data_IF_669130861369
#
_entry.id   IF_669130861369
#
_cell.length_a   1.000
_cell.length_b   1.000
_cell.length_c   1.000
_cell.angle_alpha   90.00
_cell.angle_beta   90.00
_cell.angle_gamma   90.00
#
_symmetry.space_group_name_H-M   'P 1'
#
loop_
_entity.id
_entity.type
_entity.pdbx_description
1 polymer ?
#
# COMPACT_ATOMS: atom_id res chain seq x y z
N UNK A 1 -27.49 -37.00 57.21
CA UNK A 1 -27.77 -35.96 55.76
C UNK A 1 -26.47 -35.24 55.65
N UNK A 2 -26.12 -36.11 54.62
CA UNK A 2 -24.38 -35.60 54.24
C UNK A 2 -24.75 -34.84 52.93
N UNK A 3 -24.49 -33.95 53.21
CA UNK A 3 -24.30 -33.17 51.72
C UNK A 3 -23.45 -33.74 51.06
N UNK A 4 -23.55 -33.53 49.49
CA UNK A 4 -22.52 -34.33 48.42
C UNK A 4 -22.46 -32.83 47.53
N UNK A 5 -21.27 -32.01 47.88
CA UNK A 5 -20.99 -31.03 47.38
C UNK A 5 -20.19 -31.25 45.80
N UNK A 6 -21.05 -31.40 44.65
CA UNK A 6 -20.53 -31.70 43.32
C UNK A 6 -19.80 -29.94 42.83
N UNK A 7 -18.80 -30.47 42.43
CA UNK A 7 -17.58 -29.40 42.23
C UNK A 7 -17.83 -29.07 40.48
N UNK A 8 -18.29 -28.16 39.83
CA UNK A 8 -18.42 -28.11 38.41
C UNK A 8 -17.49 -27.52 37.92
N UNK A 9 -16.37 -28.30 37.64
CA UNK A 9 -15.00 -28.12 36.47
C UNK A 9 -15.20 -27.25 35.23
N UNK A 10 -15.28 -25.49 35.73
CA UNK A 10 -15.43 -25.11 34.33
C UNK A 10 -14.03 -25.20 33.73
N UNK A 11 -14.41 -26.11 32.49
CA UNK A 11 -13.14 -26.07 31.69
C UNK A 11 -12.83 -24.68 30.70
N UNK A 12 -11.93 -23.88 30.90
CA UNK A 12 -11.41 -22.73 30.44
C UNK A 12 -11.59 -22.95 28.90
N UNK A 13 -11.97 -23.62 28.18
CA UNK A 13 -11.24 -23.22 26.50
C UNK A 13 -10.45 -22.07 26.23
N UNK A 14 -9.04 -22.07 26.76
CA UNK A 14 -8.59 -21.08 25.94
C UNK A 14 -8.50 -20.91 24.18
N UNK A 15 -9.21 -19.92 23.72
CA UNK A 15 -9.39 -19.84 22.36
C UNK A 15 -7.99 -19.25 21.87
N UNK A 16 -6.77 -20.52 21.15
CA UNK A 16 -6.27 -19.45 21.09
C UNK A 16 -5.88 -19.07 19.69
N UNK A 17 -6.15 -17.54 19.76
CA UNK A 17 -6.22 -16.49 18.78
C UNK A 17 -4.72 -16.78 17.47
N UNK A 18 -5.37 -17.47 16.70
CA UNK A 18 -3.99 -17.55 15.87
C UNK A 18 -3.68 -16.19 14.98
N UNK A 19 -1.99 -16.11 15.77
CA UNK A 19 -1.49 -15.49 15.04
C UNK A 19 -1.66 -14.78 13.75
N UNK A 20 -1.87 -13.84 12.89
CA UNK A 20 -2.34 -13.15 11.59
C UNK A 20 -0.64 -13.18 11.23
N UNK A 21 -0.57 -14.44 10.14
CA UNK A 21 0.45 -14.28 8.80
C UNK A 21 0.30 -13.47 8.27
N UNK A 22 1.12 -12.25 8.73
CA UNK A 22 1.25 -11.46 7.55
C UNK A 22 2.91 -10.52 7.45
N UNK A 23 3.30 -10.97 6.83
CA UNK A 23 4.74 -10.29 6.65
C UNK A 23 4.85 -9.16 6.45
N UNK A 24 5.96 -8.04 6.90
CA UNK A 24 5.50 -6.85 7.18
C UNK A 24 7.17 -6.13 6.85
N UNK A 25 7.35 -4.91 5.85
CA UNK A 25 8.45 -4.38 5.62
C UNK A 25 8.37 -3.06 5.49
N UNK A 26 9.39 -2.39 5.70
CA UNK A 26 9.50 -0.74 5.03
C UNK A 26 10.07 -1.13 3.33
N UNK A 27 9.96 0.14 2.89
CA UNK A 27 10.63 0.33 1.38
C UNK A 27 10.88 1.72 2.09
N UNK A 28 12.47 2.91 1.49
CA UNK A 28 12.41 3.73 1.51
C UNK A 28 11.55 4.41 0.37
N UNK A 29 11.54 5.85 -0.16
CA UNK A 29 11.07 6.07 -1.37
C UNK A 29 12.24 5.88 -2.37
N UNK A 30 12.30 5.26 -3.55
CA UNK A 30 12.98 4.90 -4.61
C UNK A 30 12.90 6.48 -5.27
N UNK A 31 11.99 7.04 -5.94
CA UNK A 31 11.55 8.44 -6.70
C UNK A 31 10.24 9.02 -6.39
N UNK A 32 10.02 10.00 -6.21
CA UNK A 32 8.86 10.33 -6.89
C UNK A 32 8.92 10.94 -8.31
N UNK A 33 7.77 10.86 -9.31
CA UNK A 33 7.86 11.29 -10.49
C UNK A 33 6.52 10.92 -11.68
N UNK A 34 6.67 11.70 -12.78
CA UNK A 34 5.32 11.39 -13.10
C UNK A 34 5.63 10.60 -14.28
N UNK A 35 5.77 9.22 -14.21
CA UNK A 35 5.66 8.02 -14.98
C UNK A 35 4.83 7.30 -14.39
N UNK A 36 3.85 6.06 -15.53
CA UNK A 36 3.29 5.42 -14.77
C UNK A 36 3.41 4.14 -15.99
N UNK A 37 4.35 2.64 -15.93
CA UNK A 37 4.37 2.06 -16.32
C UNK A 37 3.14 1.27 -16.77
N UNK A 38 2.10 1.18 -15.76
CA UNK A 38 1.13 0.16 -15.97
C UNK A 38 -0.15 0.42 -16.64
N UNK A 39 -0.63 2.32 -16.37
CA UNK A 39 -1.83 2.42 -17.09
C UNK A 39 -1.52 3.36 -18.17
N UNK A 40 -0.52 4.29 -17.78
CA UNK A 40 0.18 4.93 -18.82
C UNK A 40 1.54 4.32 -19.40
N UNK A 41 1.98 3.51 -20.72
CA UNK A 41 3.19 3.65 -20.46
C UNK A 41 3.69 4.18 -21.38
N UNK A 42 4.94 4.43 -21.52
CA UNK A 42 5.63 5.67 -22.12
C UNK A 42 5.49 6.81 -22.31
N UNK A 43 4.18 7.23 -21.54
CA UNK A 43 3.69 8.64 -21.64
C UNK A 43 4.48 9.53 -20.60
N UNK A 44 5.63 10.12 -21.09
CA UNK A 44 5.86 11.42 -20.50
C UNK A 44 5.91 12.66 -20.45
N UNK A 45 5.40 13.48 -19.53
CA UNK A 45 4.87 13.28 -18.48
C UNK A 45 3.98 12.17 -18.64
N UNK A 46 3.43 11.24 -17.36
CA UNK A 46 2.27 10.20 -17.05
C UNK A 46 1.25 12.15 -16.88
N UNK A 47 -0.45 11.24 -16.50
CA UNK A 47 -1.28 12.42 -16.17
C UNK A 47 -0.91 13.23 -14.19
N UNK A 48 -0.27 12.44 -13.42
CA UNK A 48 -0.06 13.02 -12.20
C UNK A 48 1.31 11.90 -11.51
N UNK A 49 1.64 12.50 -10.33
CA UNK A 49 2.87 12.01 -9.61
C UNK A 49 2.51 11.39 -9.15
N UNK A 50 3.43 10.15 -8.68
CA UNK A 50 3.23 9.22 -8.28
C UNK A 50 4.88 9.10 -7.64
N UNK A 51 4.65 8.52 -5.93
CA UNK A 51 5.57 7.88 -5.32
C UNK A 51 5.68 6.53 -5.43
N UNK A 52 7.03 6.36 -5.88
CA UNK A 52 8.01 4.97 -6.30
C UNK A 52 8.52 4.57 -5.11
N UNK A 53 8.23 2.99 -4.90
CA UNK A 53 9.43 1.93 -3.82
C UNK A 53 9.88 0.89 -5.08
N UNK A 54 10.98 0.40 -4.37
CA UNK A 54 11.29 -1.01 -4.82
C UNK A 54 12.32 -0.62 -6.16
N UNK A 55 12.37 -1.66 -6.95
CA UNK A 55 13.61 -1.63 -8.05
C UNK A 55 13.71 -0.99 -8.58
N UNK A 56 14.95 -0.33 -8.71
CA UNK A 56 15.27 0.43 -9.73
C UNK A 56 15.52 0.73 -10.92
N UNK A 57 15.34 -0.20 -11.62
CA UNK A 57 14.75 -0.84 -13.19
C UNK A 57 13.38 0.02 -13.23
N UNK A 58 12.66 0.93 -12.05
CA UNK A 58 11.38 1.34 -13.05
C UNK A 58 11.31 1.87 -14.12
N UNK A 59 10.10 2.30 -14.24
CA UNK A 59 10.69 3.08 -15.78
C UNK A 59 9.79 3.29 -16.48
N UNK A 60 9.13 4.78 -17.02
CA UNK A 60 7.92 4.74 -17.82
C UNK A 60 7.44 4.11 -18.62
N UNK A 61 8.10 2.89 -19.09
CA UNK A 61 7.78 1.71 -20.37
C UNK A 61 8.62 0.57 -19.64
N UNK A 62 7.31 -0.62 -18.48
CA UNK A 62 7.56 -1.72 -18.40
C UNK A 62 6.92 -3.17 -18.65
N UNK A 63 7.38 -3.74 -20.46
CA UNK A 63 6.17 -4.18 -20.77
C UNK A 63 6.23 -5.98 -19.89
N UNK A 64 5.12 -6.19 -19.88
CA UNK A 64 5.50 -7.99 -19.11
C UNK A 64 6.20 -8.60 -19.83
N UNK A 65 6.69 -8.89 -20.90
CA UNK A 65 7.59 -9.67 -21.77
C UNK A 65 9.18 -9.42 -21.86
N UNK A 66 9.21 -7.69 -21.29
CA UNK A 66 10.82 -7.91 -21.68
C UNK A 66 10.80 -7.17 -19.85
N UNK A 67 10.04 -7.40 -18.98
CA UNK A 67 10.44 -7.25 -17.87
C UNK A 67 11.01 -8.37 -17.01
N UNK A 68 12.18 -7.75 -16.10
CA UNK A 68 12.81 -8.73 -15.16
C UNK A 68 13.28 -8.18 -14.17
N UNK A 69 12.45 -7.51 -13.24
CA UNK A 69 13.38 -6.55 -12.02
C UNK A 69 14.27 -6.86 -11.54
N UNK A 70 14.42 -8.07 -11.26
CA UNK A 70 15.62 -8.85 -10.38
C UNK A 70 17.18 -8.41 -11.32
N UNK A 71 16.81 -8.88 -12.86
CA UNK A 71 18.02 -8.76 -13.51
C UNK A 71 17.76 -7.12 -13.51
N UNK A 72 17.93 -6.38 -13.48
CA UNK A 72 17.25 -5.36 -14.25
C UNK A 72 17.92 -4.33 -13.75
N UNK A 73 17.56 -4.03 -11.84
CA UNK A 73 17.62 -3.38 -11.06
C UNK A 73 19.15 -3.92 -10.43
N UNK A 74 19.36 -2.66 -9.92
CA UNK A 74 21.09 -2.65 -9.17
C UNK A 74 21.12 -2.74 -8.24
N UNK A 75 19.73 -2.48 -7.69
CA UNK A 75 19.41 -1.97 -6.26
C UNK A 75 17.96 -2.06 -5.96
N UNK A 76 17.67 -2.60 -4.83
CA UNK A 76 16.24 -2.24 -4.58
C UNK A 76 15.87 -1.03 -2.79
N UNK A 77 15.05 -0.40 -2.82
CA UNK A 77 14.83 0.54 -1.54
C UNK A 77 13.65 -0.02 -0.33
N UNK A 78 13.63 -1.35 -1.05
CA UNK A 78 12.86 -2.33 0.30
C UNK A 78 14.18 -2.98 1.02
N UNK A 79 13.74 -3.49 2.33
CA UNK A 79 14.60 -3.93 3.28
C UNK A 79 15.25 -5.62 3.32
N UNK A 80 14.35 -5.89 2.04
CA UNK A 80 14.27 -7.67 1.66
C UNK A 80 15.05 -7.43 0.43
N UNK A 81 16.44 -7.67 0.28
CA UNK A 81 17.35 -7.61 -0.89
C UNK A 81 16.87 -8.28 -1.87
N UNK A 82 16.00 -9.11 -1.99
CA UNK A 82 15.33 -9.95 -3.16
C UNK A 82 13.97 -9.40 -3.45
N UNK A 83 13.65 -8.36 -2.76
CA UNK A 83 12.46 -7.78 -3.50
C UNK A 83 12.46 -6.66 -4.29
N UNK A 84 12.68 -7.07 -5.68
CA UNK A 84 13.00 -5.62 -6.51
C UNK A 84 11.63 -5.46 -7.54
N UNK A 85 10.10 -5.95 -6.71
CA UNK A 85 8.62 -5.33 -7.36
C UNK A 85 8.62 -3.71 -7.24
N UNK A 86 7.76 -3.31 -7.91
CA UNK A 86 7.73 -2.13 -7.71
C UNK A 86 6.28 -1.40 -7.20
N UNK A 87 6.31 -0.48 -6.37
CA UNK A 87 4.72 -0.16 -5.69
C UNK A 87 4.60 1.41 -5.45
N UNK A 88 3.36 1.38 -6.24
CA UNK A 88 3.85 3.07 -6.19
C UNK A 88 2.08 3.34 -6.14
N UNK A 89 1.61 5.05 -5.84
CA UNK A 89 0.89 5.64 -5.50
C UNK A 89 0.53 7.34 -5.98
N UNK A 90 -0.45 7.82 -5.40
CA UNK A 90 -0.39 9.32 -5.99
C UNK A 90 0.64 9.82 -4.59
N UNK A 91 0.99 11.05 -4.97
CA UNK A 91 1.25 12.25 -4.22
C UNK A 91 0.31 12.77 -3.25
N UNK A 92 0.05 12.70 -1.95
CA UNK A 92 -0.80 14.25 -1.57
C UNK A 92 -0.19 15.45 -1.69
N UNK A 93 -0.62 16.38 -2.21
CA UNK A 93 -0.41 17.85 -1.86
C UNK A 93 -1.85 18.83 -1.09
N UNK A 94 -0.89 19.79 -0.31
CA UNK A 94 -1.83 20.75 0.45
C UNK A 94 -1.86 22.32 -0.57
N UNK A 95 -3.07 22.95 -0.70
CA UNK A 95 -2.64 23.80 -1.34
C UNK A 95 -3.58 24.88 -0.62
N UNK A 96 -2.36 25.92 -0.38
CA UNK A 96 -2.70 26.93 0.94
C UNK A 96 -3.73 28.35 -0.14
N UNK A 97 -4.01 28.73 0.79
CA UNK A 97 -4.74 30.27 0.50
C UNK A 97 -4.05 30.55 -0.43
N UNK A 98 -2.92 31.19 -0.68
CA UNK A 98 -2.89 31.92 -1.69
C UNK A 98 -2.30 30.81 -3.57
N UNK A 99 -2.89 29.76 -3.22
CA UNK A 99 -3.21 29.43 -4.51
C UNK A 99 -2.27 27.91 -4.51
N UNK A 100 -0.72 28.29 -4.40
CA UNK A 100 0.59 27.78 -4.15
C UNK A 100 0.03 25.94 -3.62
N UNK A 101 0.82 24.68 -4.18
CA UNK A 101 0.74 23.67 -3.93
C UNK A 101 1.77 23.45 -2.83
N UNK A 102 1.94 22.63 -1.72
CA UNK A 102 2.96 22.24 -1.20
C UNK A 102 2.82 20.45 -1.04
N UNK A 103 3.90 19.84 -1.48
CA UNK A 103 3.73 18.05 -1.01
C UNK A 103 3.62 18.06 0.33
N UNK A 104 2.62 17.00 0.52
CA UNK A 104 2.75 16.58 1.71
C UNK A 104 4.01 15.93 2.12
N UNK A 105 4.81 15.44 2.78
CA UNK A 105 5.73 14.89 3.69
C UNK A 105 5.31 13.24 3.63
N UNK A 106 6.36 12.64 3.12
CA UNK A 106 5.76 10.88 3.86
C UNK A 106 6.91 10.51 4.74
N UNK A 107 7.05 10.06 5.45
CA UNK A 107 6.78 9.61 7.04
C UNK A 107 7.11 7.99 7.23
N UNK A 108 8.47 7.36 7.78
CA UNK A 108 8.57 5.89 8.07
C UNK A 108 7.89 5.44 8.84
N UNK A 109 6.91 4.37 8.96
CA UNK A 109 6.32 3.79 9.65
C UNK A 109 7.23 3.75 11.01
N UNK A 110 6.66 3.75 12.04
CA UNK A 110 7.27 3.25 13.40
C UNK A 110 8.09 1.88 13.79
N UNK A 111 9.58 1.89 13.85
CA UNK A 111 9.95 1.11 14.03
C UNK A 111 10.62 0.42 12.41
N UNK A 112 10.48 0.93 11.86
CA UNK A 112 11.10 0.16 10.18
C UNK A 112 12.08 0.82 9.63
N UNK A 113 12.86 1.72 10.03
CA UNK A 113 14.08 2.42 9.75
C UNK A 113 14.13 3.12 8.46
N UNK A 114 13.51 3.18 7.68
CA UNK A 114 13.46 3.35 6.09
C UNK A 114 12.98 5.06 6.06
N UNK A 115 13.53 5.69 5.55
CA UNK A 115 13.25 7.17 5.23
C UNK A 115 11.71 7.67 3.95
N UNK A 116 10.83 7.86 4.40
CA UNK A 116 9.83 8.01 3.96
C UNK A 116 8.95 7.09 2.90
N UNK A 117 8.68 6.58 1.91
CA UNK A 117 8.38 5.88 1.34
C UNK A 117 7.00 4.59 1.93
N UNK A 118 7.48 3.44 2.20
CA UNK A 118 5.60 3.02 2.42
C UNK A 118 6.08 1.60 3.41
N UNK A 119 5.08 0.83 3.96
CA UNK A 119 5.45 -0.54 4.85
C UNK A 119 4.58 -0.93 3.49
N UNK A 120 5.02 -2.05 3.12
CA UNK A 120 4.39 -2.93 2.31
C UNK A 120 4.55 -4.55 3.29
N UNK A 121 3.08 -4.96 2.65
CA UNK A 121 2.39 -5.86 3.47
C UNK A 121 2.16 -6.92 2.63
N UNK A 122 2.45 -8.83 2.48
CA UNK A 122 1.98 -9.68 2.47
C UNK A 122 1.44 -10.54 3.18
N UNK A 123 0.00 -10.40 3.06
CA UNK A 123 -1.04 -11.22 4.03
C UNK A 123 -1.47 -12.70 3.44
N UNK A 124 -1.46 -13.62 4.60
CA UNK A 124 -1.85 -14.64 4.18
C UNK A 124 -3.10 -15.24 4.52
N UNK A 125 -3.71 -14.03 5.80
CA UNK A 125 -4.83 -14.35 6.18
C UNK A 125 -4.63 -15.74 7.68
N UNK A 126 -5.90 -15.95 7.78
CA UNK A 126 -6.45 -16.24 9.28
C UNK A 126 -6.38 -18.18 8.53
N UNK A 127 -5.94 -18.59 7.49
CA UNK A 127 -6.51 -20.14 7.07
C UNK A 127 -5.10 -21.02 7.07
N UNK A 128 -4.51 -20.94 8.24
CA UNK A 128 -2.91 -21.48 8.40
C UNK A 128 -2.66 -22.92 7.10
N UNK A 129 -3.89 -23.43 6.72
CA UNK A 129 -4.21 -24.71 5.38
C UNK A 129 -4.32 -24.31 4.19
N UNK A 130 -4.34 -22.85 3.82
CA UNK A 130 -4.53 -22.73 2.36
C UNK A 130 -3.39 -22.41 2.35
N UNK A 131 -2.90 -22.99 0.85
CA UNK A 131 -1.92 -23.03 -0.33
C UNK A 131 -2.14 -21.70 -0.73
N UNK A 132 -1.03 -20.49 -0.69
CA UNK A 132 -0.86 -19.87 -1.07
C UNK A 132 -0.20 -19.22 -1.83
N UNK A 133 -0.17 -19.07 -3.19
CA UNK A 133 0.50 -19.26 -4.78
C UNK A 133 1.15 -17.93 -4.63
N UNK A 134 2.44 -17.34 -4.94
CA UNK A 134 3.20 -16.46 -4.88
C UNK A 134 2.94 -15.81 -6.54
N UNK A 135 2.71 -14.86 -6.51
CA UNK A 135 3.24 -14.50 -8.38
C UNK A 135 3.89 -14.78 -9.66
N UNK A 136 2.93 -14.91 -10.76
CA UNK A 136 3.90 -15.38 -11.57
C UNK A 136 4.94 -13.73 -12.38
N UNK A 137 5.93 -14.34 -12.89
CA UNK A 137 7.00 -13.61 -13.32
C UNK A 137 5.50 -12.55 -14.42
N UNK A 138 6.21 -11.38 -14.57
CA UNK A 138 4.90 -10.43 -15.20
C UNK A 138 3.86 -10.09 -14.46
N UNK A 139 3.04 -10.92 -13.20
CA UNK A 139 2.42 -10.50 -12.95
C UNK A 139 2.35 -8.86 -12.56
N UNK A 140 1.12 -8.07 -12.80
CA UNK A 140 0.93 -6.53 -12.31
C UNK A 140 -0.44 -6.39 -11.86
N UNK A 141 -1.16 -5.58 -11.31
CA UNK A 141 -2.34 -5.14 -10.84
C UNK A 141 -2.59 -3.95 -10.07
N UNK A 142 -3.70 -3.24 -10.44
CA UNK A 142 -4.27 -2.14 -10.53
C UNK A 142 -5.32 -2.36 -9.29
N UNK A 143 -5.32 -1.12 -8.13
CA UNK A 143 -6.68 -1.34 -7.25
C UNK A 143 -6.79 0.69 -6.98
N UNK A 144 -8.19 0.71 -7.11
CA UNK A 144 -8.71 1.67 -6.84
C UNK A 144 -8.83 2.80 -7.85
N UNK A 145 -8.87 4.11 -8.40
CA UNK A 145 -9.59 4.53 -9.66
C UNK A 145 -9.07 6.01 -9.42
N UNK A 146 -8.41 6.58 -9.93
CA UNK A 146 -7.68 8.19 -9.71
C UNK A 146 -8.87 9.36 -10.14
N UNK A 147 -9.67 8.86 -11.11
CA UNK A 147 -10.40 9.57 -11.64
C UNK A 147 -11.61 9.56 -10.61
N UNK A 148 -11.77 8.60 -10.10
CA UNK A 148 -12.86 8.38 -8.88
C UNK A 148 -13.40 9.29 -8.10
N UNK A 149 -14.90 10.02 -8.24
CA UNK A 149 -15.34 11.16 -7.40
C UNK A 149 -16.52 10.34 -6.31
N UNK A 150 -16.74 9.47 -6.38
CA UNK A 150 -18.10 8.91 -5.51
C UNK A 150 -17.37 7.52 -4.39
N UNK A 151 -17.77 7.74 -3.40
CA UNK A 151 -17.52 7.44 -2.47
C UNK A 151 -18.09 5.78 -1.86
N UNK A 152 -19.09 5.83 -2.89
CA UNK A 152 -19.27 4.39 -3.06
C UNK A 152 -18.52 3.05 -3.77
N UNK A 153 -18.01 3.60 -4.97
CA UNK A 153 -16.73 3.19 -5.77
C UNK A 153 -15.85 2.88 -5.23
N UNK A 154 -15.21 3.47 -3.52
CA UNK A 154 -13.86 3.52 -3.56
C UNK A 154 -14.01 1.95 -2.64
N UNK A 155 -13.28 0.76 -3.11
CA UNK A 155 -12.86 -0.13 -2.58
C UNK A 155 -12.99 -0.06 -1.01
N UNK A 156 -13.67 -1.53 -0.23
CA UNK A 156 -13.64 -1.31 1.04
C UNK A 156 -12.42 -1.37 1.75
N UNK A 157 -11.23 -2.01 0.63
CA UNK A 157 -9.61 -2.35 1.30
C UNK A 157 -9.15 -0.74 1.26
N UNK A 158 -9.51 0.56 1.22
CA UNK A 158 -8.45 1.65 0.65
C UNK A 158 -9.28 3.17 1.74
N UNK A 159 -8.59 3.25 2.62
CA UNK A 159 -9.33 4.22 3.56
C UNK A 159 -7.99 4.98 4.02
N UNK A 160 -8.43 5.95 4.86
CA UNK A 160 -7.53 7.18 5.93
C UNK A 160 -7.63 7.04 7.15
N UNK A 161 -6.83 6.68 7.87
CA UNK A 161 -6.95 7.44 8.82
C UNK A 161 -6.52 8.04 9.52
N UNK A 162 -6.86 8.89 10.21
CA UNK A 162 -6.52 10.27 11.05
C UNK A 162 -5.76 9.63 12.04
N UNK A 163 -4.37 9.60 12.70
CA UNK A 163 -3.57 9.70 13.65
C UNK A 163 -3.92 10.49 14.75
N UNK A 164 -4.37 10.32 15.97
CA UNK A 164 -4.33 11.22 17.29
C UNK A 164 -2.64 11.81 17.47
N UNK A 165 -1.83 10.98 17.38
CA UNK A 165 -0.55 11.23 17.81
C UNK A 165 0.58 10.01 17.10
N UNK A 166 1.59 10.47 16.38
CA UNK A 166 2.52 9.93 15.88
C UNK A 166 3.65 9.02 16.68
N UNK A 167 3.30 9.04 17.58
CA UNK A 167 3.98 8.26 19.10
C UNK A 167 3.46 7.02 19.63
N UNK A 168 1.70 7.25 19.61
CA UNK A 168 1.02 5.98 19.96
C UNK A 168 1.16 4.57 19.41
N UNK A 169 1.46 4.11 19.42
CA UNK A 169 1.48 2.44 19.32
C UNK A 169 0.33 1.43 19.10
N UNK A 170 -0.14 1.46 18.20
CA UNK A 170 0.46 1.14 16.88
C UNK A 170 -0.09 2.05 16.18
N UNK A 171 0.59 2.39 15.56
CA UNK A 171 0.15 3.11 13.93
C UNK A 171 -0.68 2.07 13.22
N UNK A 172 -1.42 1.54 13.78
CA UNK A 172 -1.75 0.33 13.61
C UNK A 172 -3.16 -0.01 14.05
N UNK A 173 -3.29 -0.93 13.83
CA UNK A 173 -5.16 -1.52 14.04
C UNK A 173 -5.40 -2.09 12.40
N UNK A 174 -6.36 -3.05 12.06
CA UNK A 174 -6.96 -3.58 11.31
C UNK A 174 -7.26 -2.21 10.26
N UNK A 175 -7.20 -2.01 9.10
CA UNK A 175 -7.33 -0.52 8.21
C UNK A 175 -9.19 -1.03 7.80
N UNK A 176 -9.26 0.27 7.56
CA UNK A 176 -10.82 0.68 7.03
C UNK A 176 -11.92 0.24 8.37
N UNK A 177 -11.12 0.37 9.64
CA UNK A 177 -12.36 0.12 10.60
C UNK A 177 -12.51 0.96 11.57
N UNK A 178 -13.23 1.25 12.67
CA UNK A 178 -13.75 2.44 13.41
C UNK A 178 -14.22 3.53 12.60
N UNK A 179 -12.86 4.63 12.67
CA UNK A 179 -13.36 5.76 12.61
C UNK A 179 -12.49 6.14 11.31
N UNK A 180 -11.87 4.91 10.41
CA UNK A 180 -11.59 5.22 9.37
C UNK A 180 -12.64 5.76 8.50
N UNK A 181 -12.08 6.77 7.22
CA UNK A 181 -12.65 7.54 6.13
C UNK A 181 -12.14 6.41 4.62
N UNK A 182 -13.35 6.75 4.02
CA UNK A 182 -12.95 6.95 2.82
C UNK A 182 -12.51 7.77 1.94
N UNK A 183 -12.27 8.67 2.29
CA UNK A 183 -12.22 10.04 1.48
C UNK A 183 -11.24 10.68 2.71
N UNK A 184 -10.88 11.78 1.96
CA UNK A 184 -9.90 12.47 3.16
C UNK A 184 -10.43 12.79 4.30
N UNK A 185 -9.53 12.75 5.87
CA UNK A 185 -10.00 12.83 6.86
C UNK A 185 -10.16 14.91 7.04
N UNK A 186 -11.78 15.30 7.46
CA UNK A 186 -11.99 16.52 7.82
C UNK A 186 -11.20 17.54 8.41
N UNK A 187 -10.78 16.43 9.27
CA UNK A 187 -10.24 17.28 10.76
C UNK A 187 -8.54 17.42 11.04
N UNK A 188 -7.94 18.17 11.48
CA UNK A 188 -6.93 17.78 11.81
C UNK A 188 -6.67 16.70 12.35
N UNK A 189 -5.63 16.17 12.47
CA UNK A 189 -4.96 14.75 12.62
C UNK A 189 -3.29 15.19 13.35
N UNK A 190 -3.13 15.28 14.48
CA UNK A 190 -2.18 14.89 15.71
C UNK A 190 -0.85 14.44 15.03
N UNK A 191 -1.03 13.20 14.33
CA UNK A 191 -0.27 12.28 14.01
C UNK A 191 0.16 12.58 12.53
N UNK A 192 -0.88 12.78 12.02
CA UNK A 192 -1.12 12.72 10.25
C UNK A 192 -1.86 11.53 10.09
N UNK A 193 -1.35 11.32 8.51
CA UNK A 193 -2.79 10.36 8.21
C UNK A 193 -2.24 9.44 7.78
N UNK A 194 -2.22 7.77 8.01
CA UNK A 194 -2.20 6.86 7.50
C UNK A 194 -2.63 6.52 6.14
N UNK A 195 -2.46 6.20 5.30
CA UNK A 195 -3.35 6.06 3.74
C UNK A 195 -3.49 4.23 3.93
N UNK A 196 -4.32 3.92 4.02
CA UNK A 196 -3.59 2.20 3.36
C UNK A 196 -4.51 1.82 1.93
N UNK A 197 -4.19 1.48 1.24
CA UNK A 197 -4.27 0.57 -0.23
C UNK A 197 -4.10 -0.98 -0.05
N UNK A 198 -5.20 -1.92 -0.15
CA UNK A 198 -5.16 -3.07 -0.40
C UNK A 198 -5.77 -3.51 -1.09
N UNK A 199 -4.51 -4.41 -1.75
CA UNK A 199 -4.96 -5.43 -2.95
C UNK A 199 -5.90 -6.74 -2.80
N UNK A 200 -6.76 -6.77 -3.88
CA UNK A 200 -7.49 -8.24 -3.51
C UNK A 200 -6.59 -9.42 -3.86
N UNK A 201 -6.96 -10.58 -3.06
CA UNK A 201 -5.90 -11.94 -2.64
C UNK A 201 -6.36 -13.10 -3.59
N UNK A 202 -7.23 -12.67 -4.51
CA UNK A 202 -7.64 -14.06 -5.05
C UNK A 202 -7.25 -13.67 -6.86
N UNK A 203 -7.12 -14.92 -7.48
CA UNK A 203 -6.08 -15.08 -8.67
C UNK A 203 -6.99 -15.99 -10.12
N UNK A 204 -7.19 -15.26 -11.63
CA UNK A 204 -8.08 -16.35 -12.36
C UNK A 204 -7.00 -17.67 -12.46
N UNK A 205 -5.92 -17.54 -12.04
CA UNK A 205 -5.13 -18.60 -12.34
C UNK A 205 -4.56 -18.68 -13.61
N UNK A 206 -4.67 -17.84 -14.69
CA UNK A 206 -4.23 -17.47 -16.21
C UNK A 206 -3.61 -16.39 -16.36
N UNK A 207 -3.94 -15.31 -16.07
CA UNK A 207 -3.46 -14.14 -16.80
C UNK A 207 -2.69 -13.61 -15.83
N UNK A 208 -1.59 -12.94 -16.24
CA UNK A 208 -0.17 -12.12 -15.21
C UNK A 208 -1.26 -10.32 -15.38
N UNK A 209 -2.30 -10.38 -16.55
CA UNK A 209 -2.34 -9.09 -16.79
C UNK A 209 -3.52 -8.70 -17.36
N UNK A 210 -4.30 -7.82 -17.10
CA UNK A 210 -6.15 -7.51 -18.18
C UNK A 210 -5.83 -6.63 -18.60
N UNK A 211 -6.65 -6.54 -19.86
CA UNK A 211 -6.79 -4.84 -19.63
C UNK A 211 -7.04 -3.45 -19.52
N UNK A 212 -7.73 -3.90 -18.14
CA UNK A 212 -8.11 -2.65 -16.95
C UNK A 212 -7.19 -3.07 -16.01
N UNK A 213 -6.05 -3.88 -15.64
CA UNK A 213 -5.25 -3.91 -14.76
C UNK A 213 -6.06 -4.75 -13.55
N UNK A 214 -7.13 -5.12 -13.61
CA UNK A 214 -7.46 -5.48 -12.18
C UNK A 214 -8.60 -6.94 -12.60
N UNK A 215 -9.13 -7.18 -13.80
CA UNK A 215 -10.20 -7.93 -13.83
C UNK A 215 -10.05 -9.57 -13.94
N UNK A 216 -8.02 -9.90 -13.74
CA UNK A 216 -7.72 -11.10 -13.35
C UNK A 216 -7.94 -11.38 -11.98
N UNK A 217 -8.07 -10.34 -11.73
CA UNK A 217 -7.59 -10.61 -9.59
C UNK A 217 -9.39 -10.26 -8.93
N UNK A 218 -9.41 -10.87 -7.93
CA UNK A 218 -10.72 -10.78 -7.10
C UNK A 218 -10.70 -10.77 -5.62
N UNK A 219 -11.56 -9.73 -4.75
CA UNK A 219 -11.40 -9.67 -3.26
C UNK A 219 -11.95 -10.93 -3.25
N UNK A 220 -12.01 -12.06 -2.11
CA UNK A 220 -12.72 -12.96 -1.30
C UNK A 220 -14.17 -12.94 -1.29
N UNK A 221 -14.64 -13.57 -1.71
CA UNK A 221 -15.80 -13.89 -1.62
C UNK A 221 -16.62 -13.89 -0.50
N UNK A 222 -15.98 -13.84 0.61
CA UNK A 222 -16.18 -13.67 2.38
C UNK A 222 -15.06 -13.25 3.00
N UNK A 223 -15.35 -12.87 4.46
CA UNK A 223 -14.59 -12.63 5.15
C UNK A 223 -13.68 -11.23 5.54
N UNK A 224 -12.99 -10.83 6.24
CA UNK A 224 -12.68 -9.58 6.55
C UNK A 224 -11.30 -9.24 5.62
N UNK A 225 -10.80 -8.36 5.71
CA UNK A 225 -9.53 -7.85 5.32
C UNK A 225 -8.53 -8.85 5.48
N UNK A 226 -8.62 -9.49 6.92
CA UNK A 226 -7.15 -9.83 7.25
C UNK A 226 -7.64 -11.33 7.84
N UNK A 227 -8.72 -11.88 7.25
CA UNK A 227 -9.57 -13.36 7.64
C UNK A 227 -9.11 -13.99 6.15
N UNK A 228 -9.11 -13.20 5.05
CA UNK A 228 -8.31 -14.10 3.73
C UNK A 228 -9.05 -15.15 2.96
N UNK A 229 -10.94 -14.32 3.08
CA UNK A 229 -12.04 -15.57 2.88
C UNK A 229 -11.83 -16.61 1.45
N UNK A 230 -12.59 -17.16 1.35
CA UNK A 230 -12.73 -17.92 -0.06
C UNK A 230 -12.49 -17.13 -0.94
N UNK A 231 -11.90 -17.75 -1.97
CA UNK A 231 -11.96 -17.14 -2.89
C UNK A 231 -13.02 -17.29 -4.14
N UNK A 232 -13.75 -16.55 -4.88
CA UNK A 232 -14.73 -17.00 -5.89
C UNK A 232 -14.59 -17.88 -6.71
N UNK A 233 -15.01 -18.38 -7.90
CA UNK A 233 -15.04 -19.56 -8.44
C UNK A 233 -14.55 -18.96 -9.78
N UNK A 234 -14.34 -18.00 -10.15
CA UNK A 234 -13.74 -16.88 -11.39
C UNK A 234 -12.31 -16.72 -11.04
N UNK A 235 -12.25 -16.58 -9.68
CA UNK A 235 -10.58 -16.64 -9.56
C UNK A 235 -10.23 -17.29 -8.40
N UNK A 236 -9.81 -18.68 -8.64
CA UNK A 236 -9.82 -19.96 -7.22
C UNK A 236 -8.10 -19.98 -6.89
N UNK A 237 -7.68 -18.48 -7.63
CA UNK A 237 -6.01 -19.17 -7.04
C UNK A 237 -5.99 -18.19 -5.64
N UNK A 238 -5.39 -18.80 -4.73
CA UNK A 238 -5.64 -18.13 -3.48
C UNK A 238 -3.66 -17.20 -3.83
N UNK A 239 -3.32 -15.90 -3.72
CA UNK A 239 -2.11 -14.75 -3.75
C UNK A 239 -2.10 -14.56 -2.56
N UNK A 240 -1.07 -13.82 -2.27
CA UNK A 240 -0.54 -13.07 -1.01
C UNK A 240 -1.20 -11.99 -1.13
N UNK A 241 -2.15 -11.08 -0.43
CA UNK A 241 -2.34 -9.62 0.05
C UNK A 241 -1.87 -8.79 -0.30
N UNK A 242 -1.31 -8.18 -1.03
CA UNK A 242 -0.55 -6.80 -1.13
C UNK A 242 -1.19 -6.10 0.14
N UNK A 243 -0.47 -5.57 0.54
CA UNK A 243 -1.38 -4.22 1.28
C UNK A 243 -0.72 -2.75 1.33
N UNK A 244 -0.49 -1.81 0.99
CA UNK A 244 0.67 -0.73 1.23
C UNK A 244 -0.49 0.02 2.70
N UNK A 245 0.85 0.79 3.10
CA UNK A 245 0.42 1.74 4.49
C UNK A 245 1.35 2.47 3.89
N UNK A 246 0.49 4.02 4.12
CA UNK A 246 1.58 5.34 3.68
C UNK A 246 1.68 6.09 4.57
N UNK A 247 2.15 7.16 5.34
CA UNK A 247 2.22 7.51 6.30
C UNK A 247 2.67 9.24 6.10
N UNK A 248 1.41 10.39 6.11
CA UNK A 248 1.80 11.40 5.23
C UNK A 248 1.98 12.08 6.63
N UNK A 249 2.87 13.23 6.64
CA UNK A 249 2.99 14.23 7.65
C UNK A 249 2.14 15.45 7.48
N UNK A 250 1.11 15.40 7.76
CA UNK A 250 -0.14 16.21 7.06
C UNK A 250 0.26 17.29 8.85
N UNK A 251 0.54 17.21 9.81
CA UNK A 251 0.45 17.86 11.06
C UNK A 251 1.09 19.66 10.84
N UNK A 252 2.29 19.83 9.45
CA UNK A 252 2.29 21.24 9.15
C UNK A 252 1.42 21.90 8.80
N UNK A 253 0.51 21.46 8.19
CA UNK A 253 -0.86 21.35 7.97
C UNK A 253 -2.01 21.57 8.51
N UNK A 254 -1.79 21.54 9.76
CA UNK A 254 -2.86 21.28 10.80
C UNK A 254 -3.78 22.70 11.07
N UNK A 255 -2.77 24.18 11.06
CA UNK A 255 -3.29 25.14 10.83
C UNK A 255 -4.51 25.87 9.85
N UNK A 256 -5.83 25.99 10.72
CA UNK A 256 -7.20 25.70 10.59
C UNK A 256 -7.66 26.98 9.60
N UNK A 257 -6.51 28.53 9.47
CA UNK A 257 -6.27 29.42 9.24
C UNK A 257 -6.24 29.48 7.94
N UNK A 258 -5.12 28.31 7.42
CA UNK A 258 -4.83 28.34 6.04
C UNK A 258 -5.69 27.36 5.22
N UNK A 259 -6.88 26.78 5.88
CA UNK A 259 -7.99 25.91 5.16
C UNK A 259 -9.14 26.77 4.48
N UNK A 260 -9.74 26.53 3.53
CA UNK A 260 -11.01 26.91 2.73
C UNK A 260 -11.78 27.03 3.83
N UNK A 261 -12.32 28.33 3.68
CA UNK A 261 -13.79 28.49 4.42
C UNK A 261 -15.01 27.68 4.34
N UNK A 262 -14.82 27.63 2.85
CA UNK A 262 -16.19 26.44 2.77
C UNK A 262 -15.76 25.52 2.99
N UNK A 263 -14.80 24.75 3.96
CA UNK A 263 -15.54 23.25 4.40
C UNK A 263 -14.59 22.46 3.43
N UNK A 264 -14.61 22.83 2.30
CA UNK A 264 -13.54 21.91 1.93
C UNK A 264 -12.02 21.38 2.31
N UNK A 265 -12.32 20.45 1.82
CA UNK A 265 -10.57 19.89 1.99
C UNK A 265 -9.67 20.86 0.93
N UNK A 266 -8.28 21.36 2.07
CA UNK A 266 -7.26 21.34 1.21
C UNK A 266 -6.39 20.51 0.34
N UNK A 267 -6.51 19.53 1.05
CA UNK A 267 -5.53 18.68 0.11
C UNK A 267 -6.59 17.56 -1.24
N UNK A 268 -5.24 17.30 -1.91
CA UNK A 268 -5.33 17.19 -3.18
C UNK A 268 -4.49 16.17 -3.84
N UNK A 269 -4.62 15.02 -4.30
CA UNK A 269 -4.11 13.73 -4.57
C UNK A 269 -3.52 14.49 -5.91
N UNK A 270 -2.25 13.43 -6.61
CA UNK A 270 -1.67 14.69 -7.80
C UNK A 270 -2.35 14.17 -8.96
N UNK A 271 -3.44 13.53 -9.03
CA UNK A 271 -4.37 13.28 -9.70
C UNK A 271 -5.45 14.98 -10.44
N UNK A 272 -5.32 15.27 -9.08
CA UNK A 272 -5.87 16.69 -8.96
C UNK A 272 -7.42 16.33 -8.39
N UNK A 273 -7.55 15.20 -7.68
CA UNK A 273 -8.72 14.57 -6.59
C UNK A 273 -8.58 15.68 -5.51
N UNK A 274 -9.62 16.23 -4.56
CA UNK A 274 -10.03 17.11 -3.31
C UNK A 274 -10.61 15.85 -2.28
N UNK A 275 -11.32 14.80 -3.10
CA UNK A 275 -12.29 14.74 -1.92
C UNK A 275 -11.39 13.32 -1.27
N UNK A 276 -10.24 12.44 -1.78
CA UNK A 276 -9.57 11.31 -1.62
C UNK A 276 -10.17 10.02 -2.11
N UNK A 277 -11.01 10.18 -2.58
CA UNK A 277 -11.71 8.98 -3.16
C UNK A 277 -11.25 8.80 -4.73
N UNK A 278 -10.47 9.47 -5.40
CA UNK A 278 -9.01 9.07 -6.31
C UNK A 278 -8.12 7.90 -5.35
N UNK A 279 -8.40 7.39 -4.95
CA UNK A 279 -6.62 6.80 -4.15
C UNK A 279 -6.75 5.42 -4.75
N UNK A 280 -5.68 5.06 -5.08
CA UNK A 280 -5.10 3.89 -6.14
C UNK A 280 -3.93 3.59 -5.37
N UNK A 281 -3.45 2.27 -5.86
CA UNK A 281 -2.17 2.05 -5.97
C UNK A 281 -2.00 0.99 -6.73
N UNK A 282 -0.69 0.95 -7.23
CA UNK A 282 0.14 -0.22 -8.41
C UNK A 282 0.52 -0.79 -8.09
N UNK A 283 0.97 -2.22 -8.71
CA UNK A 283 2.06 -3.10 -8.18
C UNK A 283 2.20 -3.79 -9.54
N UNK A 284 3.86 -3.99 -9.59
CA UNK A 284 4.76 -4.69 -10.58
C UNK A 284 5.42 -5.98 -9.61
N UNK A 285 5.18 -7.02 -10.22
CA UNK A 285 5.91 -8.17 -9.56
C UNK A 285 7.58 -8.19 -9.20
N UNK A 286 8.05 -8.03 -8.70
CA UNK A 286 9.93 -8.41 -8.91
C UNK A 286 10.65 -9.28 -7.48
N UNK A 287 9.81 -9.95 -7.42
CA UNK A 287 10.56 -10.67 -6.07
C UNK A 287 11.54 -11.82 -7.12
N UNK A 288 12.69 -11.82 -6.57
CA UNK A 288 14.43 -12.69 -6.89
C UNK A 288 13.73 -14.47 -6.72
N UNK A 289 13.29 -14.78 -7.99
CA UNK A 289 13.13 -16.60 -8.31
C UNK A 289 12.01 -16.96 -7.19
N UNK A 290 12.28 -17.86 -6.44
CA UNK A 290 11.11 -18.55 -5.93
C UNK A 290 11.23 -17.97 -4.57
N UNK A 291 11.97 -17.02 -4.41
CA UNK A 291 11.89 -16.40 -2.59
C UNK A 291 10.57 -15.60 -2.29
N UNK A 292 9.54 -15.14 -2.58
CA UNK A 292 8.43 -14.78 -2.02
C UNK A 292 7.74 -16.06 -1.79
N UNK A 293 7.53 -17.20 -2.77
CA UNK A 293 6.83 -18.76 -2.61
C UNK A 293 7.60 -19.08 -0.99
N UNK A 294 8.75 -19.51 -0.75
CA UNK A 294 9.25 -19.59 0.28
C UNK A 294 9.06 -18.73 1.73
N UNK A 295 8.70 -17.09 1.68
CA UNK A 295 8.27 -16.32 2.32
C UNK A 295 7.19 -17.14 3.11
N UNK A 296 5.86 -17.25 1.51
CA UNK A 296 5.05 -17.60 1.90
C UNK A 296 4.35 -19.02 2.76
N UNK A 297 5.55 -20.01 1.96
CA UNK A 297 5.27 -21.48 2.48
C UNK A 297 5.97 -21.82 4.37
N UNK A 298 6.99 -20.95 4.25
CA UNK A 298 7.66 -20.54 5.86
C UNK A 298 6.71 -19.72 6.66
N UNK A 299 5.60 -18.90 6.45
CA UNK A 299 4.46 -18.50 6.84
C UNK A 299 4.83 -17.35 8.02
N UNK A 300 6.27 -16.29 7.13
CA UNK A 300 6.31 -15.43 7.55
C UNK A 300 5.63 -14.10 8.23
N UNK A 301 5.83 -14.12 9.76
CA UNK A 301 5.26 -12.78 9.97
C UNK A 301 6.19 -11.78 10.71
N UNK A 302 5.12 -10.60 10.38
CA UNK A 302 6.12 -9.00 10.91
C UNK A 302 7.44 -8.87 10.20
N UNK A 303 7.89 -8.62 10.61
CA UNK A 303 9.36 -8.10 9.61
C UNK A 303 10.35 -8.37 9.66
N UNK A 304 10.27 -9.83 10.36
CA UNK A 304 11.25 -10.54 10.14
C UNK A 304 10.92 -11.88 9.36
N UNK A 305 11.66 -12.11 8.51
CA UNK A 305 11.41 -13.80 7.90
C UNK A 305 12.68 -14.52 7.64
N UNK A 306 12.45 -15.39 7.95
CA UNK A 306 14.11 -16.53 8.05
C UNK A 306 14.50 -16.72 6.59
N UNK A 307 13.49 -16.72 5.71
CA UNK A 307 13.55 -17.57 4.16
C UNK A 307 14.15 -16.36 3.47
N UNK A 308 14.12 -15.07 3.79
CA UNK A 308 14.50 -13.87 3.13
C UNK A 308 15.84 -13.66 3.59
N UNK A 309 16.38 -12.86 2.91
CA UNK A 309 18.08 -11.91 3.24
C UNK A 309 17.05 -10.74 3.33
N UNK A 310 17.79 -9.83 4.76
CA UNK A 310 17.63 -8.31 4.95
C UNK A 310 18.97 -7.86 4.19
N UNK A 311 18.45 -6.78 3.81
CA UNK A 311 19.59 -5.46 3.70
C UNK A 311 19.54 -4.30 5.04
N UNK A 312 20.64 -3.73 5.27
CA UNK A 312 20.71 -2.39 6.29
C UNK A 312 19.79 -1.15 5.69
N UNK A 313 19.22 -1.13 6.33
CA UNK A 313 18.19 0.26 6.60
C UNK A 313 19.01 1.68 5.09
N UNK A 314 20.19 1.62 6.11
CA UNK A 314 21.12 2.51 4.99
C UNK A 314 21.30 2.04 3.58
N UNK A 315 21.51 0.63 3.31
CA UNK A 315 20.90 0.24 1.77
C UNK A 315 20.21 0.64 1.16
N UNK A 316 18.24 0.25 2.03
CA UNK A 316 17.28 0.18 1.34
C UNK A 316 17.31 2.16 1.14
N UNK A 317 17.82 2.95 2.25
CA UNK A 317 17.49 4.33 1.94
C UNK A 317 18.37 4.56 0.45
N UNK A 318 20.22 4.06 0.60
CA UNK A 318 20.74 4.54 -0.78
C UNK A 318 20.15 4.45 -1.78
N UNK A 319 19.13 3.45 -1.41
CA UNK A 319 18.73 2.81 -3.51
C UNK A 319 17.87 4.49 -3.86
N UNK A 320 17.96 4.99 -4.59
CA UNK A 320 17.25 5.87 -5.48
C UNK A 320 17.52 6.29 -6.75
N UNK A 321 16.38 6.65 -7.30
CA UNK A 321 16.35 7.25 -8.70
C UNK A 321 16.06 8.50 -9.09
N UNK A 322 17.09 8.82 -9.73
CA UNK A 322 16.68 10.66 -10.25
C UNK A 322 15.23 10.88 -10.96
N UNK A 323 14.59 11.71 -10.55
CA UNK A 323 13.06 12.16 -11.47
C UNK A 323 13.70 12.14 -13.06
N UNK A 324 13.46 11.27 -13.20
CA UNK A 324 12.48 12.22 -15.29
C UNK A 324 11.51 13.20 -15.71
N UNK A 325 10.69 13.16 -14.90
CA UNK A 325 9.83 14.49 -15.49
C UNK A 325 9.93 15.94 -14.05
N UNK A 326 10.92 16.74 -13.89
CA UNK A 326 10.76 17.38 -12.57
C UNK A 326 9.46 17.51 -12.09
N UNK A 327 9.19 17.50 -11.11
CA UNK A 327 8.00 18.60 -10.29
C UNK A 327 8.10 20.02 -10.57
N UNK A 328 7.05 20.19 -11.03
CA UNK A 328 6.78 22.14 -10.77
C UNK A 328 5.47 22.32 -9.87
N UNK A 329 6.16 22.93 -8.33
CA UNK A 329 5.16 23.47 -7.27
C UNK A 329 4.96 25.08 -7.91
N UNK A 330 5.22 25.11 -8.54
CA UNK A 330 4.88 26.88 -8.89
C UNK A 330 3.49 27.33 -8.48
N UNK A 331 2.94 28.27 -8.65
CA UNK A 331 1.99 29.11 -8.63
C UNK A 331 1.19 28.58 -9.96
N UNK A 332 1.27 27.89 -10.49
CA UNK A 332 0.86 28.02 -12.36
C UNK A 332 -0.04 26.64 -11.81
N UNK A 333 -0.96 26.42 -11.02
CA UNK A 333 -2.45 25.45 -11.26
C UNK A 333 -2.64 24.58 -12.18
N UNK A 334 -1.97 24.95 -13.21
CA UNK A 334 -2.32 24.05 -14.57
C UNK A 334 -0.96 22.79 -14.87
N UNK A 335 0.17 23.39 -14.53
CA UNK A 335 1.24 22.42 -14.33
C UNK A 335 1.51 21.44 -13.49
N UNK A 336 0.61 20.96 -12.14
CA UNK A 336 0.42 20.16 -11.27
C UNK A 336 -0.25 19.04 -11.50
N UNK A 337 -1.55 19.56 -12.25
CA UNK A 337 -2.55 18.05 -12.84
C UNK A 337 -2.98 18.23 -14.14
N UNK A 338 -2.03 18.56 -15.53
CA UNK A 338 -1.61 18.17 -16.57
C UNK A 338 -1.09 16.90 -17.16
#
# INVERSE_FOLDING_TARGET
MQLKTLAVAVAAASQQVAAQELMRFGCSQLTIDRIDPLVNPGSLPSPHMHQVIGGNSFNASMFPNQLDPPTQSSCTSCTYSEDFSNYWTANVYFKAKNGTFKRVPQVANLGLGVQAGMTVYYIRGYQASAKVTAFPKGFRMLVGDPANKDAKKVPSGLCYRCEANMQQSPFGGAPCTGSDTKGFPKNTCGGGWRVTVTFPSCWDGKNTDSPDHKSHIAYPASGTFESGGACPASHPVKIPQVMYEIMFDTRQFNNKAEWPADGSSPFYWSSGDNTGYGIHGDYLFGWKGDALQKAMDTKCSGDRCAALKRQTDAQAIACTKSQTVREDLGTDKCKLFR
#
